data_IF_646519301171
#
_entry.id   IF_646519301171
#
_cell.length_a   1.000
_cell.length_b   1.000
_cell.length_c   1.000
_cell.angle_alpha   90.00
_cell.angle_beta   90.00
_cell.angle_gamma   90.00
#
_symmetry.space_group_name_H-M   'P 1'
#
loop_
_entity.id
_entity.type
_entity.pdbx_description
1 polymer ?
#
# COMPACT_ATOMS: atom_id res chain seq x y z
N UNK A 1 7.46 -47.40 9.91
CA UNK A 1 6.51 -47.06 9.43
C UNK A 1 6.62 -45.81 8.43
N UNK A 2 6.64 -46.07 7.03
CA UNK A 2 6.89 -44.84 6.12
C UNK A 2 5.82 -44.20 5.69
N UNK A 3 5.81 -42.83 5.99
CA UNK A 3 4.51 -41.96 6.22
C UNK A 3 4.71 -41.89 4.29
N UNK A 4 4.28 -41.89 3.59
CA UNK A 4 4.10 -41.22 2.21
C UNK A 4 3.24 -39.84 2.21
N UNK A 5 3.81 -38.99 2.28
CA UNK A 5 2.92 -37.98 1.89
C UNK A 5 2.70 -37.88 0.47
N UNK A 6 2.02 -37.69 0.31
CA UNK A 6 1.07 -38.07 -1.30
C UNK A 6 0.71 -35.73 -1.42
N UNK A 7 1.01 -35.79 -2.25
CA UNK A 7 1.14 -34.36 -2.56
C UNK A 7 0.24 -34.25 -3.45
N UNK A 8 -1.27 -34.24 -2.74
CA UNK A 8 -2.41 -33.89 -4.07
C UNK A 8 -2.29 -32.55 -4.72
N UNK A 9 -1.73 -32.02 -6.04
CA UNK A 9 -2.10 -31.25 -7.23
C UNK A 9 -2.55 -31.00 -7.39
N UNK A 10 -3.92 -30.22 -7.26
CA UNK A 10 -5.53 -29.90 -7.71
C UNK A 10 -4.65 -29.04 -8.87
N UNK A 11 -5.50 -29.11 -10.02
CA UNK A 11 -4.68 -28.13 -11.07
C UNK A 11 -5.70 -27.09 -10.34
N UNK A 12 -4.56 -26.02 -10.94
CA UNK A 12 -4.71 -24.62 -10.69
C UNK A 12 -5.59 -24.35 -12.06
N UNK A 13 -7.04 -24.13 -11.99
CA UNK A 13 -7.65 -23.65 -12.80
C UNK A 13 -7.65 -22.13 -13.23
N UNK A 14 -6.18 -21.40 -14.31
CA UNK A 14 -5.81 -20.28 -14.33
C UNK A 14 -7.15 -19.79 -15.38
N UNK A 15 -8.12 -19.07 -15.18
CA UNK A 15 -9.27 -18.25 -15.60
C UNK A 15 -8.63 -17.63 -16.87
N UNK A 16 -9.02 -17.55 -18.17
CA UNK A 16 -8.28 -17.06 -18.89
C UNK A 16 -8.15 -15.28 -18.80
N UNK A 17 -7.41 -14.97 -18.97
CA UNK A 17 -6.78 -13.55 -18.93
C UNK A 17 -7.45 -12.68 -19.96
N UNK A 18 -8.81 -11.73 -19.70
CA UNK A 18 -9.55 -11.17 -20.60
C UNK A 18 -8.42 -9.94 -20.66
N UNK A 19 -8.35 -9.62 -22.38
CA UNK A 19 -7.64 -8.81 -23.17
C UNK A 19 -8.35 -7.65 -22.31
N UNK A 20 -7.67 -6.16 -21.98
CA UNK A 20 -8.15 -5.14 -21.88
C UNK A 20 -7.36 -4.07 -22.57
N UNK A 21 -8.52 -3.14 -23.20
CA UNK A 21 -8.42 -2.30 -24.02
C UNK A 21 -7.31 -1.44 -23.38
N UNK A 22 -6.58 -0.58 -23.98
CA UNK A 22 -5.84 0.38 -23.41
C UNK A 22 -6.83 1.17 -22.72
N UNK A 23 -7.61 2.46 -23.00
CA UNK A 23 -8.80 2.66 -22.08
C UNK A 23 -9.43 2.14 -21.07
N UNK A 24 -9.45 1.15 -21.17
CA UNK A 24 -9.85 0.40 -20.00
C UNK A 24 -8.91 0.27 -18.97
N UNK A 25 -7.54 0.35 -19.19
CA UNK A 25 -6.74 0.11 -18.46
C UNK A 25 -6.33 1.45 -18.04
N UNK A 26 -6.43 2.66 -19.13
CA UNK A 26 -6.22 3.85 -18.18
C UNK A 26 -7.41 3.75 -17.00
N UNK A 27 -8.49 4.07 -17.28
CA UNK A 27 -9.73 3.65 -16.25
C UNK A 27 -9.63 2.88 -15.65
N UNK A 28 -8.99 1.70 -15.46
CA UNK A 28 -8.75 1.06 -13.76
C UNK A 28 -7.56 1.75 -13.36
N UNK A 29 -6.58 2.02 -13.89
CA UNK A 29 -5.65 2.79 -13.23
C UNK A 29 -5.70 4.13 -12.42
N UNK A 30 -6.49 5.04 -13.22
CA UNK A 30 -6.82 6.16 -12.24
C UNK A 30 -8.05 5.83 -11.09
N UNK A 31 -8.94 5.00 -11.63
CA UNK A 31 -9.41 5.03 -10.12
C UNK A 31 -8.91 4.09 -9.32
N UNK A 32 -7.67 3.51 -9.18
CA UNK A 32 -7.30 2.93 -8.22
C UNK A 32 -6.19 3.90 -7.78
N UNK A 33 -5.58 5.11 -8.59
CA UNK A 33 -4.89 6.25 -8.11
C UNK A 33 -5.67 7.33 -7.50
N UNK A 34 -6.92 7.90 -8.11
CA UNK A 34 -7.55 8.73 -7.73
C UNK A 34 -8.59 7.92 -6.89
N UNK A 35 -9.04 7.13 -6.15
CA UNK A 35 -10.08 6.72 -5.07
C UNK A 35 -11.36 7.50 -4.98
N UNK A 36 -12.65 7.21 -4.83
CA UNK A 36 -13.48 8.18 -4.60
C UNK A 36 -13.68 7.58 -3.27
N UNK A 37 -13.47 9.26 -2.32
CA UNK A 37 -13.38 9.08 -0.58
C UNK A 37 -13.96 10.18 -0.80
N UNK A 38 -15.12 9.97 0.30
CA UNK A 38 -15.75 11.25 0.92
C UNK A 38 -15.22 11.63 2.29
N UNK A 39 -15.23 12.80 2.22
CA UNK A 39 -14.54 13.38 3.31
C UNK A 39 -13.61 14.25 3.43
N UNK A 40 -13.32 15.02 4.43
CA UNK A 40 -11.78 15.92 4.84
C UNK A 40 -10.94 15.46 6.34
N UNK A 41 -11.74 14.63 7.29
CA UNK A 41 -11.13 14.33 8.41
C UNK A 41 -10.04 13.32 8.26
N UNK A 42 -9.47 13.24 9.12
CA UNK A 42 -8.80 11.76 9.51
C UNK A 42 -8.97 10.49 8.87
N UNK A 43 -10.30 10.08 8.91
CA UNK A 43 -10.94 8.91 8.63
C UNK A 43 -10.82 8.88 6.46
N UNK A 44 -10.83 10.01 6.26
CA UNK A 44 -10.96 9.77 4.74
C UNK A 44 -9.28 9.66 4.37
N UNK A 45 -8.48 10.36 5.03
CA UNK A 45 -6.85 9.84 4.94
C UNK A 45 -6.58 9.19 5.16
N UNK A 46 -6.79 7.90 6.16
CA UNK A 46 -6.60 6.77 6.31
C UNK A 46 -7.70 5.59 5.64
N UNK A 47 -8.35 5.94 5.29
CA UNK A 47 -9.22 5.15 4.17
C UNK A 47 -8.59 4.99 2.41
N UNK A 48 -7.67 6.31 2.49
CA UNK A 48 -7.11 6.36 1.39
C UNK A 48 -5.53 5.97 1.13
N UNK A 49 -5.05 5.48 2.53
CA UNK A 49 -4.19 4.45 2.97
C UNK A 49 -4.31 3.28 2.53
N UNK A 50 -5.38 2.66 2.68
CA UNK A 50 -5.68 1.61 3.02
C UNK A 50 -6.01 1.28 1.02
N UNK A 51 -6.37 1.82 0.38
CA UNK A 51 -6.79 2.07 -1.06
C UNK A 51 -5.72 2.06 -2.03
N UNK A 52 -4.35 3.01 -1.52
CA UNK A 52 -3.38 3.34 -2.07
C UNK A 52 -2.53 2.23 -1.94
N UNK A 53 -2.11 1.82 -0.17
CA UNK A 53 -1.22 1.40 0.07
C UNK A 53 -0.01 2.35 1.06
N UNK A 54 1.43 1.90 0.68
CA UNK A 54 2.40 2.94 1.03
C UNK A 54 2.71 4.02 0.41
N UNK A 55 3.23 5.27 0.99
CA UNK A 55 3.26 5.81 0.03
C UNK A 55 4.64 6.47 -0.31
N UNK A 56 5.64 6.16 -1.06
CA UNK A 56 6.83 6.49 -1.19
C UNK A 56 7.39 8.14 -0.65
N UNK A 57 8.12 8.13 0.47
CA UNK A 57 8.17 9.71 1.24
C UNK A 57 10.11 10.39 1.69
N UNK A 58 10.31 9.39 0.46
CA UNK A 58 11.98 10.07 0.72
C UNK A 58 12.20 11.31 0.99
N UNK A 59 10.75 12.40 0.19
CA UNK A 59 11.07 13.36 0.04
C UNK A 59 10.10 13.79 1.26
N UNK A 60 10.10 15.19 2.39
CA UNK A 60 9.27 14.86 3.23
C UNK A 60 8.01 15.60 3.33
N UNK A 61 7.84 16.35 2.28
CA UNK A 61 6.17 16.53 1.67
C UNK A 61 5.78 16.02 0.79
N UNK A 62 6.09 14.83 -0.03
CA UNK A 62 5.53 13.82 -0.98
C UNK A 62 4.48 12.80 -0.25
N UNK A 63 4.11 12.47 1.15
CA UNK A 63 2.67 12.45 1.78
C UNK A 63 1.52 13.40 1.75
N UNK A 64 2.15 14.52 2.17
CA UNK A 64 1.61 15.89 2.13
C UNK A 64 0.96 16.03 0.79
N UNK A 65 1.32 16.31 -0.12
CA UNK A 65 1.13 16.55 -1.81
C UNK A 65 0.63 14.97 -2.07
N UNK A 66 0.70 13.84 -1.98
CA UNK A 66 -0.26 12.89 -2.79
C UNK A 66 -1.42 12.78 -2.03
N UNK A 67 -1.69 13.22 -0.38
CA UNK A 67 -2.79 13.04 0.27
C UNK A 67 -3.87 14.53 -0.67
N UNK A 68 -3.13 15.90 -0.60
CA UNK A 68 -4.04 16.88 -0.77
C UNK A 68 -4.02 16.83 -2.17
N UNK A 69 -3.45 16.23 -3.54
CA UNK A 69 -4.22 16.03 -4.62
C UNK A 69 -4.92 14.84 -5.09
N UNK A 70 -5.49 14.33 -3.69
CA UNK A 70 -6.35 13.27 -3.79
C UNK A 70 -7.78 13.31 -2.90
N UNK A 71 -7.40 14.13 -2.50
CA UNK A 71 -8.31 14.67 -1.18
C UNK A 71 -8.31 16.01 -0.99
N UNK A 72 -9.11 16.88 -2.23
CA UNK A 72 -9.32 18.45 -2.02
C UNK A 72 -9.82 18.48 -0.79
N UNK A 73 -9.32 19.59 -0.20
CA UNK A 73 -9.95 20.21 1.18
C UNK A 73 -9.41 19.41 2.89
N UNK A 74 -8.39 18.34 2.33
CA UNK A 74 -7.80 18.00 3.63
C UNK A 74 -6.84 19.15 3.94
N UNK A 75 -6.86 19.46 5.50
CA UNK A 75 -6.26 20.14 6.63
C UNK A 75 -4.67 19.81 6.28
N UNK A 76 -3.89 20.47 5.90
CA UNK A 76 -2.23 20.18 6.87
C UNK A 76 -2.38 19.82 8.22
N UNK A 77 -2.97 20.43 8.98
CA UNK A 77 -3.28 20.18 10.58
C UNK A 77 -3.63 18.67 10.66
N UNK A 78 -4.82 18.21 9.94
CA UNK A 78 -5.02 16.93 10.10
C UNK A 78 -4.52 15.99 10.02
N UNK A 79 -3.39 15.89 8.89
CA UNK A 79 -2.22 15.07 8.35
C UNK A 79 -0.88 15.10 10.07
N UNK A 80 -0.98 16.22 10.07
CA UNK A 80 0.34 15.78 11.28
C UNK A 80 -0.44 15.53 12.57
N UNK A 81 -1.41 15.77 12.85
CA UNK A 81 -2.20 15.02 13.82
C UNK A 81 -2.12 13.45 14.05
N UNK A 82 -2.22 13.47 12.59
CA UNK A 82 -2.22 11.70 12.06
C UNK A 82 -0.75 11.23 12.46
N UNK A 83 0.04 12.01 12.12
CA UNK A 83 1.20 11.60 12.48
C UNK A 83 2.02 11.69 14.01
N UNK A 84 1.47 12.63 14.28
CA UNK A 84 1.23 12.61 15.77
C UNK A 84 0.81 11.60 17.07
N UNK A 85 -0.26 10.72 16.71
CA UNK A 85 -0.68 10.22 17.14
C UNK A 85 -0.46 8.98 16.83
N UNK A 86 0.57 8.59 16.07
CA UNK A 86 0.94 7.05 15.35
C UNK A 86 -0.13 7.05 14.48
N UNK A 87 -1.19 6.97 13.87
CA UNK A 87 -1.98 6.63 12.83
C UNK A 87 -1.51 6.44 11.44
N UNK A 88 -0.45 7.44 11.24
CA UNK A 88 0.66 7.28 10.51
C UNK A 88 1.95 7.30 10.54
N UNK A 89 2.75 6.84 9.95
CA UNK A 89 3.25 5.94 10.46
C UNK A 89 4.86 5.96 8.96
N UNK A 90 5.92 6.48 9.02
CA UNK A 90 7.39 6.51 8.50
C UNK A 90 8.37 5.17 8.64
N UNK A 91 8.44 4.64 7.59
CA UNK A 91 9.11 3.29 8.15
C UNK A 91 10.00 3.26 6.51
N UNK A 92 11.25 2.80 6.91
CA UNK A 92 11.82 2.02 5.46
C UNK A 92 11.23 0.94 5.35
N UNK A 93 10.79 0.58 3.99
CA UNK A 93 10.02 -0.67 3.81
C UNK A 93 10.34 -1.21 2.35
N UNK A 94 9.33 -0.83 1.31
CA UNK A 94 9.69 -1.63 0.08
C UNK A 94 10.85 -1.44 -0.22
N UNK A 95 11.48 -2.26 -0.94
CA UNK A 95 12.79 -2.19 -1.36
C UNK A 95 13.96 -1.39 -0.77
N UNK A 96 13.74 -0.78 0.27
CA UNK A 96 14.43 -0.18 1.66
C UNK A 96 14.33 1.16 1.61
N UNK A 97 13.31 1.50 0.50
CA UNK A 97 13.19 2.96 0.81
C UNK A 97 12.03 3.53 1.85
N UNK A 98 12.01 4.73 2.26
CA UNK A 98 11.09 5.17 3.40
C UNK A 98 9.63 5.51 2.74
N UNK A 99 8.94 5.09 3.39
CA UNK A 99 6.95 5.24 3.06
C UNK A 99 6.83 5.90 4.18
N UNK A 100 5.60 6.35 3.97
CA UNK A 100 4.76 6.33 4.75
C UNK A 100 3.25 5.77 4.90
N UNK A 101 2.73 4.88 5.71
CA UNK A 101 1.79 4.06 5.76
C UNK A 101 0.88 4.38 6.90
N UNK A 102 -0.86 3.83 6.81
CA UNK A 102 -1.11 3.63 7.99
C UNK A 102 -0.22 2.71 9.04
N UNK A 103 -0.69 3.17 10.07
CA UNK A 103 -0.22 1.38 11.17
C UNK A 103 -0.65 0.50 10.92
N UNK A 104 -2.21 0.18 10.97
CA UNK A 104 -2.71 -0.92 10.64
C UNK A 104 -1.90 -1.70 9.34
N UNK A 105 -1.35 -1.47 8.27
CA UNK A 105 -0.32 -1.55 7.28
C UNK A 105 1.10 -1.70 7.50
N UNK A 106 1.36 -1.57 9.23
CA UNK A 106 2.83 -1.54 9.44
C UNK A 106 3.38 -3.18 9.41
N UNK A 107 2.79 -4.05 10.12
CA UNK A 107 2.83 -5.32 10.41
C UNK A 107 3.03 -6.32 9.29
N UNK A 108 2.58 -6.43 8.25
CA UNK A 108 2.65 -6.99 7.12
C UNK A 108 3.36 -6.25 6.22
N UNK A 109 3.57 -5.05 5.82
CA UNK A 109 4.70 -4.33 5.17
C UNK A 109 6.17 -4.22 5.98
N UNK A 110 6.56 -4.52 7.18
CA UNK A 110 7.22 -4.87 8.19
C UNK A 110 8.10 -6.46 8.03
N UNK A 111 7.22 -7.08 7.63
CA UNK A 111 7.17 -8.84 7.45
C UNK A 111 7.76 -8.94 6.25
N UNK A 112 7.37 -8.31 5.26
CA UNK A 112 7.70 -7.98 3.57
C UNK A 112 9.50 -7.69 3.69
N UNK A 113 9.19 -6.73 4.22
CA UNK A 113 10.28 -5.72 4.27
C UNK A 113 11.47 -6.92 5.37
N UNK A 114 11.60 -7.42 5.84
CA UNK A 114 12.63 -8.31 6.66
C UNK A 114 12.74 -9.77 5.84
N UNK A 115 11.83 -10.39 5.23
CA UNK A 115 11.95 -11.59 4.04
C UNK A 115 12.81 -11.19 2.88
N UNK A 116 12.62 -9.40 2.79
CA UNK A 116 13.53 -8.70 1.13
C UNK A 116 15.01 -8.60 1.67
N UNK A 117 15.28 -7.82 2.96
CA UNK A 117 16.52 -7.90 3.79
C UNK A 117 17.36 -9.34 3.69
N UNK A 118 16.60 -10.34 4.40
CA UNK A 118 17.05 -11.71 4.12
C UNK A 118 17.55 -12.32 3.42
N UNK A 119 16.96 -11.97 2.52
CA UNK A 119 17.47 -12.50 1.11
C UNK A 119 18.54 -11.95 0.73
N UNK A 120 18.88 -10.79 0.79
CA UNK A 120 19.90 -9.93 0.08
C UNK A 120 21.14 -10.11 0.90
N UNK A 121 20.91 -10.56 2.17
CA UNK A 121 22.44 -10.74 3.06
C UNK A 121 22.85 -12.36 3.06
N UNK A 122 21.39 -13.39 2.09
CA UNK A 122 22.31 -14.73 1.64
C UNK A 122 23.05 -14.91 0.18
N UNK A 123 23.31 -13.75 -0.50
CA UNK A 123 23.92 -13.34 -1.68
C UNK A 123 25.18 -13.01 -1.73
#
# INVERSE_FOLDING_TARGET
MRFQCEIVTAPVSVRPVSRLSHDELRRRTLRRQFPSISGTGPEAVLELFQRLGPIQSQVPRAPFLTISSRLPGVRYQTVCELFESYQLVKTSNIRGTVHTSALEQFGWLDAVARTTRANQLRK
#
